data_IF_151158027672
#
_entry.id   IF_151158027672
#
_cell.length_a   1.000
_cell.length_b   1.000
_cell.length_c   1.000
_cell.angle_alpha   90.00
_cell.angle_beta   90.00
_cell.angle_gamma   90.00
#
_symmetry.space_group_name_H-M   'P 1'
#
loop_
_entity.id
_entity.type
_entity.pdbx_description
1 polymer ?
#
# COMPACT_ATOMS: atom_id res chain seq x y z
N UNK A 1 -9.61 45.73 21.52
CA UNK A 1 -8.59 45.41 20.30
C UNK A 1 -9.04 44.40 20.67
N UNK A 2 -9.28 43.09 20.10
CA UNK A 2 -9.39 41.87 20.11
C UNK A 2 -8.15 41.18 19.62
N UNK A 3 -7.29 40.65 20.18
CA UNK A 3 -6.52 39.80 19.24
C UNK A 3 -6.79 38.40 19.92
N UNK A 4 -6.68 37.35 18.47
CA UNK A 4 -6.97 36.21 18.28
C UNK A 4 -5.68 35.40 17.54
N UNK A 5 -5.71 34.14 17.87
CA UNK A 5 -4.31 33.14 17.34
C UNK A 5 -4.88 32.58 16.80
N UNK A 6 -4.82 31.77 15.76
CA UNK A 6 -4.90 30.96 14.85
C UNK A 6 -3.50 29.68 14.86
N UNK A 7 -4.06 28.40 15.29
CA UNK A 7 -3.26 27.53 15.05
C UNK A 7 -3.29 26.25 14.33
N UNK A 8 -2.07 25.80 13.57
CA UNK A 8 -2.64 24.60 12.13
C UNK A 8 -2.08 23.47 12.48
N UNK A 9 -2.43 22.86 13.75
CA UNK A 9 -1.75 21.43 14.08
C UNK A 9 -2.38 20.11 12.68
N UNK A 10 -1.17 19.84 12.28
CA UNK A 10 -1.55 18.31 10.98
C UNK A 10 -1.69 17.28 11.88
N UNK A 11 -2.88 16.42 11.61
CA UNK A 11 -2.86 15.38 12.32
C UNK A 11 -3.02 14.22 10.77
N UNK A 12 -2.31 12.69 11.26
CA UNK A 12 -2.64 11.90 10.40
C UNK A 12 -3.93 10.77 10.71
N UNK A 13 -4.65 11.29 9.81
CA UNK A 13 -6.53 10.53 9.98
C UNK A 13 -6.22 9.02 9.49
N UNK A 14 -5.37 8.80 8.55
CA UNK A 14 -5.46 7.26 8.19
C UNK A 14 -4.09 7.21 7.21
N UNK A 15 -3.36 5.82 7.55
CA UNK A 15 -2.24 5.46 6.56
C UNK A 15 -2.21 3.67 6.19
N UNK A 16 -1.64 3.41 5.14
CA UNK A 16 -1.76 2.13 4.59
C UNK A 16 -0.64 1.72 3.44
N UNK A 17 -1.26 0.27 2.88
CA UNK A 17 -0.30 -0.09 1.84
C UNK A 17 -0.92 -1.26 1.19
N UNK A 18 -0.31 -1.26 -0.11
CA UNK A 18 -1.27 -2.30 -0.86
C UNK A 18 -0.31 -2.75 -1.96
N UNK A 19 0.22 -3.60 -2.29
CA UNK A 19 0.70 -4.41 -3.15
C UNK A 19 0.07 -4.90 -4.79
N UNK A 20 0.59 -4.63 -5.91
CA UNK A 20 -0.38 -5.48 -7.09
C UNK A 20 1.00 -5.74 -7.94
N UNK A 21 0.63 -6.34 -8.84
CA UNK A 21 1.36 -7.28 -10.13
C UNK A 21 1.05 -6.39 -10.97
N UNK A 22 2.35 -5.93 -12.10
CA UNK A 22 2.26 -5.40 -13.20
C UNK A 22 3.17 -5.91 -14.22
N UNK A 23 2.84 -6.23 -15.27
CA UNK A 23 3.08 -6.98 -16.19
C UNK A 23 4.20 -5.81 -17.05
N UNK A 24 3.68 -4.42 -17.76
CA UNK A 24 4.34 -4.38 -18.56
C UNK A 24 5.68 -2.96 -17.59
N UNK A 25 5.57 -2.86 -16.18
CA UNK A 25 6.25 -2.20 -15.26
C UNK A 25 7.68 -2.94 -15.38
N UNK A 26 8.58 -2.29 -15.31
CA UNK A 26 10.13 -2.46 -15.56
C UNK A 26 10.79 -2.62 -14.35
N UNK A 27 12.33 -2.71 -14.16
CA UNK A 27 12.77 -2.36 -12.77
C UNK A 27 13.03 -0.92 -12.22
N UNK A 28 12.63 0.01 -12.78
CA UNK A 28 12.50 1.49 -12.13
C UNK A 28 11.33 2.17 -12.57
N UNK A 29 10.65 2.94 -11.76
CA UNK A 29 9.15 3.61 -11.68
C UNK A 29 9.39 4.67 -12.86
N UNK A 30 8.29 4.49 -13.99
CA UNK A 30 8.18 5.23 -15.14
C UNK A 30 6.76 5.90 -15.31
N UNK A 31 6.36 6.82 -16.27
CA UNK A 31 5.27 7.00 -16.59
C UNK A 31 4.15 5.63 -16.38
N UNK A 32 4.08 4.89 -17.16
CA UNK A 32 2.93 3.37 -16.77
C UNK A 32 2.92 3.22 -15.44
N UNK A 33 4.39 3.59 -14.88
CA UNK A 33 4.37 2.40 -13.07
C UNK A 33 2.75 3.94 -12.83
N UNK A 34 2.85 4.79 -12.74
CA UNK A 34 1.70 5.90 -12.53
C UNK A 34 0.54 5.52 -13.17
N UNK A 35 0.68 5.50 -14.20
CA UNK A 35 -1.29 4.91 -14.81
C UNK A 35 -1.82 3.56 -14.43
N UNK A 36 -0.79 2.52 -14.10
CA UNK A 36 -0.55 1.42 -13.74
C UNK A 36 -1.52 1.50 -12.71
N UNK A 37 -1.13 2.86 -11.72
CA UNK A 37 -1.95 2.87 -10.14
C UNK A 37 -2.92 3.71 -10.09
N UNK A 38 -3.23 4.23 -11.45
CA UNK A 38 -4.89 4.67 -11.49
C UNK A 38 -5.56 4.04 -12.26
N UNK A 39 -5.20 2.72 -12.61
CA UNK A 39 -6.20 1.87 -13.10
C UNK A 39 -7.29 1.57 -12.58
N UNK A 40 -8.74 1.28 -13.15
CA UNK A 40 -9.89 0.83 -12.34
C UNK A 40 -10.12 -0.45 -12.62
N UNK A 41 -9.32 -1.66 -13.64
CA UNK A 41 -9.83 -2.31 -13.89
C UNK A 41 -8.66 -3.44 -13.95
N UNK A 42 -8.80 -4.87 -13.74
CA UNK A 42 -8.00 -5.49 -14.46
C UNK A 42 -8.47 -6.19 -15.95
N UNK A 43 -7.16 -5.66 -16.69
CA UNK A 43 -6.99 -6.31 -17.66
C UNK A 43 -6.14 -7.66 -17.83
N UNK A 44 -6.10 -8.10 -18.77
CA UNK A 44 -5.22 -9.59 -18.19
C UNK A 44 -3.79 -9.18 -18.62
N UNK A 45 -3.64 -9.58 -17.32
CA UNK A 45 -1.40 -9.49 -17.13
C UNK A 45 -0.65 -10.74 -16.56
N UNK A 46 -1.18 -11.53 -17.77
CA UNK A 46 -0.62 -13.14 -18.02
C UNK A 46 0.27 -12.40 -18.74
N UNK A 47 1.75 -13.24 -18.28
CA UNK A 47 3.15 -13.34 -18.90
C UNK A 47 3.32 -13.78 -20.36
N UNK A 48 3.96 -13.47 -21.49
CA UNK A 48 3.77 -14.00 -22.64
C UNK A 48 4.88 -14.93 -22.51
N UNK A 49 4.66 -16.34 -22.77
CA UNK A 49 5.47 -17.15 -22.58
C UNK A 49 6.30 -17.72 -23.97
N UNK A 50 5.38 -17.56 -24.89
CA UNK A 50 5.55 -17.56 -26.61
C UNK A 50 7.12 -18.27 -26.99
N UNK A 51 7.95 -16.75 -26.79
CA UNK A 51 9.19 -17.32 -26.50
C UNK A 51 10.04 -18.41 -26.28
N UNK A 52 9.67 -18.52 -24.80
CA UNK A 52 10.11 -19.88 -24.04
C UNK A 52 9.31 -20.73 -24.59
N UNK A 53 8.15 -20.88 -25.14
CA UNK A 53 7.86 -22.21 -25.82
C UNK A 53 8.82 -22.16 -26.93
N UNK A 54 8.76 -21.37 -28.49
CA UNK A 54 9.46 -21.94 -29.44
C UNK A 54 11.28 -21.66 -28.66
N UNK A 55 11.64 -21.30 -27.82
CA UNK A 55 13.38 -21.73 -26.97
C UNK A 55 13.07 -23.60 -26.90
N UNK A 56 12.10 -23.81 -26.08
CA UNK A 56 12.03 -25.44 -25.68
C UNK A 56 11.73 -25.69 -27.06
N UNK A 57 10.94 -25.61 -28.36
CA UNK A 57 10.94 -26.49 -29.21
C UNK A 57 12.48 -26.57 -29.65
N UNK A 58 13.13 -25.75 -29.88
CA UNK A 58 14.15 -25.63 -30.89
C UNK A 58 15.74 -26.75 -30.16
N UNK A 59 15.28 -26.61 -28.49
CA UNK A 59 16.45 -27.28 -27.56
C UNK A 59 16.07 -28.64 -28.04
N UNK A 60 14.84 -28.85 -27.59
CA UNK A 60 14.25 -30.67 -28.24
C UNK A 60 14.35 -31.02 -29.73
N UNK A 61 14.40 -29.82 -30.71
CA UNK A 61 14.83 -30.18 -32.13
C UNK A 61 16.61 -30.63 -32.02
N UNK A 62 17.17 -30.43 -31.17
CA UNK A 62 18.64 -29.87 -31.25
C UNK A 62 18.74 -31.46 -30.43
N UNK A 63 18.39 -31.70 -29.54
CA UNK A 63 18.57 -33.24 -28.59
C UNK A 63 18.13 -33.98 -29.76
N UNK A 64 17.17 -34.30 -30.37
CA UNK A 64 17.01 -35.51 -31.11
C UNK A 64 17.88 -35.39 -32.48
N UNK A 65 18.25 -34.46 -32.76
CA UNK A 65 18.87 -34.19 -33.83
C UNK A 65 20.57 -35.05 -33.59
N UNK A 66 20.87 -34.66 -32.19
CA UNK A 66 22.34 -34.58 -31.98
C UNK A 66 22.24 -36.62 -31.36
N UNK A 67 20.99 -36.64 -30.89
CA UNK A 67 20.95 -38.33 -30.45
C UNK A 67 20.76 -39.27 -31.52
N UNK A 68 20.07 -38.64 -32.80
CA UNK A 68 20.09 -39.50 -33.61
C UNK A 68 22.04 -39.51 -34.37
N UNK A 69 22.62 -38.70 -34.28
CA UNK A 69 23.82 -38.54 -35.40
C UNK A 69 24.71 -39.59 -34.39
N UNK A 70 24.55 -39.31 -33.11
CA UNK A 70 25.32 -40.18 -31.81
C UNK A 70 25.03 -42.10 -31.95
N UNK A 71 23.49 -41.84 -32.13
CA UNK A 71 23.11 -43.38 -32.66
C UNK A 71 23.76 -44.18 -33.68
N UNK A 72 24.01 -42.97 -34.80
CA UNK A 72 23.91 -43.30 -36.23
C UNK A 72 25.81 -43.67 -35.90
N UNK A 73 26.61 -42.94 -35.38
CA UNK A 73 27.92 -43.59 -35.48
C UNK A 73 28.13 -43.99 -34.47
N UNK A 74 27.52 -44.79 -33.33
CA UNK A 74 27.84 -45.63 -32.50
C UNK A 74 27.37 -47.20 -33.25
N UNK A 75 26.39 -46.98 -34.14
CA UNK A 75 25.95 -48.38 -35.09
C UNK A 75 27.00 -48.89 -36.15
N UNK A 76 28.15 -47.43 -36.91
CA UNK A 76 28.60 -47.46 -37.42
C UNK A 76 29.74 -47.67 -36.82
N UNK A 77 30.54 -47.65 -36.09
CA UNK A 77 31.43 -48.18 -35.19
C UNK A 77 31.09 -49.50 -34.23
N UNK A 78 30.28 -49.78 -34.00
CA UNK A 78 29.27 -51.59 -33.83
C UNK A 78 30.15 -52.52 -35.29
N UNK A 79 29.61 -51.72 -36.88
CA UNK A 79 29.99 -52.40 -37.81
C UNK A 79 31.83 -52.34 -37.93
N UNK A 80 32.11 -51.42 -37.49
CA UNK A 80 33.60 -51.35 -37.87
C UNK A 80 34.35 -52.21 -36.99
N UNK A 81 34.13 -52.36 -35.77
CA UNK A 81 34.13 -53.64 -34.80
C UNK A 81 34.47 -54.87 -35.50
N UNK A 82 33.21 -54.92 -36.78
CA UNK A 82 33.23 -56.14 -36.80
C UNK A 82 34.02 -56.29 -37.78
N UNK A 83 34.43 -55.53 -38.97
CA UNK A 83 34.86 -55.06 -39.96
C UNK A 83 36.93 -55.35 -39.36
N UNK A 84 37.25 -54.91 -38.44
CA UNK A 84 38.62 -54.78 -37.65
C UNK A 84 38.75 -55.97 -37.32
N UNK A 85 37.92 -57.00 -36.99
CA UNK A 85 37.82 -58.48 -36.06
C UNK A 85 38.24 -59.36 -37.61
N UNK A 86 37.68 -58.85 -38.89
CA UNK A 86 37.82 -59.83 -40.05
C UNK A 86 38.97 -59.15 -41.33
N UNK A 87 39.25 -58.44 -40.86
CA UNK A 87 40.39 -57.53 -41.42
C UNK A 87 41.82 -57.87 -41.69
N UNK A 88 42.26 -58.06 -42.97
CA UNK A 88 43.88 -58.66 -43.04
C UNK A 88 44.55 -57.25 -42.47
N UNK A 89 46.05 -57.66 -41.83
CA UNK A 89 47.09 -56.50 -41.41
C UNK A 89 47.01 -55.48 -41.77
N UNK A 90 46.89 -55.57 -43.47
CA UNK A 90 47.04 -53.82 -44.62
C UNK A 90 45.89 -53.10 -44.41
N UNK A 91 44.38 -53.46 -44.07
CA UNK A 91 43.44 -53.03 -44.23
C UNK A 91 42.95 -52.79 -42.35
N UNK A 92 43.31 -53.70 -41.90
CA UNK A 92 43.04 -53.13 -40.25
C UNK A 92 43.00 -51.45 -39.45
N UNK A 93 44.82 -50.98 -40.09
CA UNK A 93 44.85 -49.93 -39.77
C UNK A 93 43.90 -48.72 -40.29
N UNK A 94 43.44 -48.75 -41.42
CA UNK A 94 42.58 -47.74 -41.83
C UNK A 94 41.22 -48.05 -41.22
N UNK A 95 40.55 -49.05 -40.96
CA UNK A 95 39.21 -48.88 -40.08
C UNK A 95 39.79 -48.75 -38.69
N UNK A 96 40.91 -49.06 -37.87
CA UNK A 96 40.60 -48.32 -36.61
C UNK A 96 40.87 -46.49 -36.50
N UNK A 97 41.35 -46.31 -37.73
CA UNK A 97 41.55 -44.72 -38.02
C UNK A 97 40.24 -44.29 -37.79
N UNK A 98 38.96 -44.61 -38.67
CA UNK A 98 38.26 -44.40 -39.02
C UNK A 98 37.15 -44.71 -37.44
N UNK A 99 37.22 -45.87 -36.82
CA UNK A 99 36.85 -45.98 -35.14
C UNK A 99 36.94 -45.02 -34.31
N UNK A 100 38.40 -44.12 -34.43
CA UNK A 100 39.00 -43.69 -33.87
C UNK A 100 38.14 -42.06 -33.64
N UNK A 101 38.67 -41.85 -35.18
CA UNK A 101 37.56 -40.48 -35.54
C UNK A 101 36.34 -40.55 -34.78
N UNK A 102 35.48 -41.97 -35.23
CA UNK A 102 33.81 -41.57 -35.06
C UNK A 102 33.98 -41.54 -33.05
N UNK A 103 34.69 -42.39 -32.56
CA UNK A 103 34.63 -42.17 -30.81
C UNK A 103 34.82 -40.43 -30.58
N UNK A 104 36.02 -40.24 -31.40
CA UNK A 104 36.21 -38.58 -30.69
C UNK A 104 34.81 -37.54 -31.35
N UNK A 105 34.30 -37.58 -32.07
CA UNK A 105 32.94 -37.44 -33.20
C UNK A 105 32.04 -37.77 -31.99
N UNK A 106 31.80 -39.08 -31.48
CA UNK A 106 30.61 -39.34 -30.44
C UNK A 106 31.01 -38.57 -28.98
N UNK A 107 32.08 -38.47 -29.08
CA UNK A 107 32.44 -37.83 -27.18
C UNK A 107 32.23 -36.26 -27.48
N UNK A 108 32.34 -35.66 -28.36
CA UNK A 108 32.26 -34.53 -28.72
C UNK A 108 30.72 -34.26 -28.45
N UNK A 109 29.93 -34.74 -30.14
CA UNK A 109 28.20 -35.01 -29.52
C UNK A 109 27.57 -34.96 -28.11
N UNK A 110 28.24 -35.64 -28.00
CA UNK A 110 27.58 -36.08 -26.29
C UNK A 110 27.72 -34.97 -25.23
N UNK A 111 29.25 -34.11 -25.59
CA UNK A 111 28.85 -32.76 -24.70
C UNK A 111 28.32 -31.49 -24.97
N UNK A 112 27.85 -31.72 -26.47
CA UNK A 112 26.79 -30.70 -27.29
C UNK A 112 25.39 -31.44 -26.73
N UNK A 113 25.01 -32.33 -26.44
CA UNK A 113 24.01 -32.84 -26.04
C UNK A 113 23.57 -32.44 -24.78
N UNK A 114 24.75 -32.57 -23.74
CA UNK A 114 24.22 -32.48 -22.49
C UNK A 114 24.35 -31.04 -22.36
N UNK A 115 24.63 -30.32 -22.65
CA UNK A 115 24.61 -28.30 -22.65
C UNK A 115 22.99 -28.01 -23.36
N UNK A 116 22.72 -29.17 -24.26
CA UNK A 116 21.53 -28.60 -24.81
C UNK A 116 20.49 -28.99 -23.94
N UNK A 117 20.50 -30.29 -23.37
CA UNK A 117 19.63 -31.26 -22.30
C UNK A 117 19.88 -30.53 -21.04
N UNK A 118 21.04 -29.68 -20.38
CA UNK A 118 20.52 -28.42 -19.37
C UNK A 118 19.51 -27.22 -19.85
N UNK A 119 19.73 -26.88 -20.95
CA UNK A 119 19.50 -25.92 -21.30
C UNK A 119 18.21 -25.63 -21.54
N UNK A 120 17.09 -27.33 -21.91
CA UNK A 120 15.76 -27.10 -21.55
C UNK A 120 15.56 -27.39 -20.85
N UNK A 121 15.95 -27.96 -19.73
CA UNK A 121 15.60 -28.44 -17.94
C UNK A 121 15.39 -26.85 -17.43
N UNK A 122 16.65 -26.51 -17.68
CA UNK A 122 16.78 -24.92 -17.54
C UNK A 122 15.20 -24.00 -18.12
N UNK A 123 14.94 -23.75 -19.58
CA UNK A 123 13.84 -23.58 -19.82
C UNK A 123 12.29 -24.20 -19.24
N UNK A 124 12.41 -25.34 -18.83
CA UNK A 124 11.04 -25.94 -18.44
C UNK A 124 11.12 -25.43 -16.59
N UNK A 125 12.27 -25.60 -16.05
CA UNK A 125 12.53 -24.65 -14.72
C UNK A 125 11.76 -22.97 -14.25
N UNK A 126 12.15 -22.18 -15.27
CA UNK A 126 11.84 -21.00 -16.16
C UNK A 126 10.36 -20.94 -15.98
N UNK A 127 9.83 -21.66 -16.66
CA UNK A 127 8.20 -21.89 -17.43
C UNK A 127 7.53 -21.95 -16.18
N UNK A 128 7.67 -23.37 -15.23
CA UNK A 128 7.21 -23.55 -13.86
C UNK A 128 7.03 -22.55 -12.81
N UNK A 129 8.70 -21.45 -12.74
CA UNK A 129 8.65 -20.21 -12.05
C UNK A 129 7.55 -19.66 -12.13
N UNK A 130 7.53 -19.15 -13.81
CA UNK A 130 6.53 -18.01 -14.34
C UNK A 130 4.93 -18.48 -13.83
N UNK A 131 4.79 -19.34 -13.95
CA UNK A 131 3.63 -20.43 -13.79
C UNK A 131 3.20 -19.54 -12.18
N UNK A 132 3.98 -20.60 -11.55
CA UNK A 132 3.71 -19.96 -9.88
C UNK A 132 3.67 -18.81 -9.41
N UNK A 133 4.44 -17.85 -10.45
CA UNK A 133 4.32 -16.14 -9.68
C UNK A 133 3.00 -15.82 -10.48
N UNK A 134 2.56 -16.39 -11.80
CA UNK A 134 1.01 -15.85 -11.97
C UNK A 134 0.17 -16.66 -10.93
N UNK A 135 0.07 -17.94 -10.75
CA UNK A 135 -0.61 -18.37 -9.63
C UNK A 135 -1.12 -17.86 -8.37
N UNK A 136 -0.01 -16.57 -7.50
CA UNK A 136 0.08 -16.59 -6.87
C UNK A 136 -1.29 -14.80 -6.97
N UNK A 137 -1.86 -14.81 -5.88
CA UNK A 137 -2.95 -13.90 -6.24
C UNK A 137 -2.88 -12.52 -5.53
N UNK A 138 -1.28 -11.94 -6.08
CA UNK A 138 -1.48 -10.57 -5.62
C UNK A 138 -1.80 -9.49 -6.74
N UNK A 139 -2.76 -9.89 -7.55
CA UNK A 139 -3.32 -8.95 -8.97
C UNK A 139 -4.75 -8.50 -8.38
N UNK A 140 -4.39 -7.60 -7.12
CA UNK A 140 -6.04 -7.29 -6.74
C UNK A 140 -5.46 -5.58 -7.12
N UNK A 141 -7.05 -5.53 -7.44
CA UNK A 141 -7.50 -4.09 -7.85
C UNK A 141 -7.45 -3.03 -6.64
N UNK A 142 -6.84 -3.13 -5.60
CA UNK A 142 -6.99 -2.34 -4.93
C UNK A 142 -5.82 -1.53 -5.09
N UNK A 143 -6.23 -0.68 -5.75
CA UNK A 143 -5.12 0.50 -6.43
C UNK A 143 -5.67 2.49 -5.60
N UNK A 144 -4.85 2.76 -6.32
CA UNK A 144 -5.15 4.27 -5.92
C UNK A 144 -6.45 5.26 -5.71
N UNK A 145 -7.62 4.61 -6.81
CA UNK A 145 -8.44 5.45 -7.01
C UNK A 145 -9.54 4.23 -5.98
N UNK A 146 -9.10 3.23 -5.85
CA UNK A 146 -10.02 2.55 -4.93
C UNK A 146 -9.79 2.63 -3.15
N UNK A 147 -8.21 2.93 -2.71
CA UNK A 147 -8.04 3.35 -1.82
C UNK A 147 -8.80 4.56 -1.64
N UNK A 148 -8.77 5.85 -2.64
CA UNK A 148 -9.30 7.00 -2.43
C UNK A 148 -10.68 6.88 -2.32
N UNK A 149 -11.88 6.01 -3.11
CA UNK A 149 -13.06 6.09 -2.63
C UNK A 149 -13.50 5.53 -1.32
N UNK A 150 -12.98 4.62 -0.67
CA UNK A 150 -12.60 4.06 0.29
C UNK A 150 -12.59 5.04 1.24
N UNK A 151 -11.67 5.91 1.37
CA UNK A 151 -11.28 6.99 2.55
C UNK A 151 -12.44 8.02 2.29
N UNK A 152 -12.64 8.08 0.61
CA UNK A 152 -13.70 8.97 0.43
C UNK A 152 -15.20 8.64 1.57
N UNK A 153 -15.59 7.64 1.41
CA UNK A 153 -16.71 6.93 2.32
C UNK A 153 -16.56 6.99 3.62
N UNK A 154 -15.36 6.82 4.16
CA UNK A 154 -15.15 6.61 5.49
C UNK A 154 -15.17 7.84 6.35
N UNK A 155 -14.52 8.84 5.68
CA UNK A 155 -14.20 10.20 6.15
C UNK A 155 -15.41 11.33 5.40
N UNK A 156 -16.36 10.99 4.72
CA UNK A 156 -17.36 11.54 4.21
C UNK A 156 -16.55 13.23 2.99
N UNK A 157 -15.53 12.39 2.57
CA UNK A 157 -15.02 13.15 1.69
C UNK A 157 -15.46 13.63 0.42
N UNK A 158 -15.27 15.40 0.57
CA UNK A 158 -15.37 15.67 -1.09
C UNK A 158 -14.05 16.42 -1.49
N UNK A 159 -13.58 15.84 -2.57
CA UNK A 159 -12.08 15.94 -3.15
C UNK A 159 -12.19 16.89 -3.83
N UNK A 160 -11.19 17.47 -3.58
CA UNK A 160 -11.00 19.20 -4.58
C UNK A 160 -9.98 18.54 -5.61
N UNK A 161 -10.45 19.36 -7.18
CA UNK A 161 -9.65 19.29 -8.24
C UNK A 161 -9.59 17.85 -9.01
N UNK A 162 -8.21 16.76 -9.84
CA UNK A 162 -7.88 15.95 -10.13
C UNK A 162 -7.10 15.53 -9.05
N UNK A 163 -6.27 16.02 -8.52
CA UNK A 163 -5.02 15.75 -7.51
C UNK A 163 -4.06 16.06 -8.80
N UNK A 164 -2.63 16.10 -8.37
CA UNK A 164 -1.41 15.96 -9.42
C UNK A 164 -0.02 15.02 -8.72
N UNK A 165 0.72 14.67 -9.67
CA UNK A 165 1.75 13.51 -9.32
C UNK A 165 2.90 14.85 -9.00
N UNK A 166 3.50 14.38 -8.19
CA UNK A 166 4.83 15.22 -7.13
C UNK A 166 5.54 13.53 -7.36
N UNK A 167 6.95 14.02 -8.39
CA UNK A 167 7.25 12.19 -8.68
C UNK A 167 7.03 11.40 -8.89
N UNK A 168 7.09 10.51 -8.11
CA UNK A 168 5.96 9.12 -7.85
C UNK A 168 4.85 8.89 -6.56
N UNK A 169 4.68 10.19 -6.30
CA UNK A 169 3.66 10.27 -5.12
C UNK A 169 2.98 11.04 -5.75
N UNK A 170 1.47 10.94 -5.66
CA UNK A 170 0.19 11.37 -6.02
C UNK A 170 -0.53 12.41 -5.00
N UNK A 171 -0.93 13.46 -5.47
CA UNK A 171 -1.28 13.97 -3.97
C UNK A 171 -2.36 14.67 -4.53
N UNK A 172 -3.46 14.74 -3.52
CA UNK A 172 -5.00 15.21 -3.63
C UNK A 172 -5.57 15.78 -2.62
N UNK A 173 -5.80 17.12 -2.95
CA UNK A 173 -6.66 17.45 -1.50
C UNK A 173 -8.63 17.45 -1.35
N UNK A 174 -8.84 17.45 -0.19
CA UNK A 174 -10.12 17.52 -0.59
C UNK A 174 -10.70 18.13 1.09
N UNK A 175 -12.38 17.96 0.98
CA UNK A 175 -12.67 18.93 2.47
C UNK A 175 -13.81 17.65 3.59
N UNK A 176 -13.72 18.14 4.58
CA UNK A 176 -14.87 17.30 5.50
C UNK A 176 -15.75 17.80 5.56
N UNK A 177 -17.17 17.34 5.70
CA UNK A 177 -18.95 18.11 6.35
C UNK A 177 -18.11 18.94 7.59
N UNK A 178 -18.36 20.27 7.95
CA UNK A 178 -18.51 20.34 9.65
C UNK A 178 -16.93 20.85 9.92
N UNK A 179 -16.26 20.42 9.31
CA UNK A 179 -14.43 21.11 9.89
C UNK A 179 -14.18 22.27 8.70
N UNK A 180 -13.34 23.29 9.37
CA UNK A 180 -12.48 24.22 8.52
C UNK A 180 -11.33 23.69 8.61
N UNK A 181 -11.07 22.97 7.83
CA UNK A 181 -9.49 22.09 7.49
C UNK A 181 -9.68 21.31 6.31
N UNK A 182 -8.42 21.49 5.36
CA UNK A 182 -7.98 21.09 4.27
C UNK A 182 -7.28 19.64 4.55
N UNK A 183 -7.94 18.55 4.31
CA UNK A 183 -7.55 17.31 4.17
C UNK A 183 -6.69 17.15 2.79
N UNK A 184 -5.45 16.49 3.05
CA UNK A 184 -4.24 15.76 2.20
C UNK A 184 -4.16 14.52 2.06
N UNK A 185 -4.51 13.78 0.89
CA UNK A 185 -3.99 12.77 0.79
C UNK A 185 -2.86 12.58 -0.29
N UNK A 186 -2.10 11.78 0.07
CA UNK A 186 -0.63 11.44 -0.30
C UNK A 186 -1.19 9.61 -0.66
N UNK A 187 -0.04 9.41 -1.96
CA UNK A 187 0.14 8.17 -2.69
C UNK A 187 1.46 7.98 -2.89
N UNK A 188 2.43 7.33 -2.23
CA UNK A 188 3.82 7.13 -2.97
C UNK A 188 3.53 5.80 -3.36
N UNK A 189 4.40 5.69 -4.96
CA UNK A 189 4.74 4.31 -5.48
C UNK A 189 6.14 3.97 -5.50
N UNK A 190 6.06 3.03 -5.04
CA UNK A 190 7.47 1.74 -4.86
C UNK A 190 7.44 0.21 -5.48
N UNK A 191 8.64 0.13 -5.85
CA UNK A 191 8.84 -1.29 -6.67
C UNK A 191 9.18 -2.40 -5.27
N UNK A 192 8.20 -2.75 -5.00
CA UNK A 192 8.29 -4.05 -4.12
C UNK A 192 8.95 -5.08 -4.06
N UNK A 193 9.10 -5.16 -5.59
CA UNK A 193 9.72 -6.60 -6.26
C UNK A 193 9.93 -6.23 -7.64
N UNK A 194 11.23 -6.57 -8.37
CA UNK A 194 11.60 -6.41 -9.50
C UNK A 194 11.15 -7.59 -10.37
N UNK A 195 10.99 -7.31 -11.87
CA UNK A 195 11.37 -8.40 -12.94
C UNK A 195 11.65 -9.20 -12.93
N UNK A 196 11.83 -10.47 -13.23
CA UNK A 196 12.93 -11.43 -13.08
C UNK A 196 12.82 -11.62 -15.25
N UNK A 197 13.74 -11.83 -15.34
CA UNK A 197 14.15 -12.32 -17.03
C UNK A 197 15.18 -13.41 -17.16
N UNK A 198 14.46 -14.21 -17.76
CA UNK A 198 15.33 -15.46 -18.29
C UNK A 198 15.63 -15.24 -20.03
N UNK A 199 16.81 -15.47 -20.37
CA UNK A 199 17.25 -15.41 -21.94
C UNK A 199 16.23 -14.30 -22.35
N UNK A 200 16.18 -12.87 -21.95
CA UNK A 200 15.72 -11.85 -21.96
C UNK A 200 14.16 -11.62 -22.19
N UNK A 201 13.93 -12.98 -21.71
CA UNK A 201 12.41 -13.25 -21.41
C UNK A 201 11.76 -12.93 -20.26
N UNK A 202 10.77 -12.05 -20.39
CA UNK A 202 10.09 -11.41 -18.59
C UNK A 202 9.64 -13.01 -18.36
N UNK A 203 9.95 -13.62 -17.17
CA UNK A 203 9.08 -14.96 -16.25
C UNK A 203 8.41 -14.28 -14.66
N UNK A 204 9.11 -13.09 -14.47
CA UNK A 204 8.43 -12.69 -13.60
C UNK A 204 7.92 -11.01 -13.56
N UNK A 205 6.43 -10.97 -13.10
CA UNK A 205 5.80 -9.59 -12.75
C UNK A 205 6.63 -8.49 -12.19
N UNK A 206 6.58 -7.32 -12.12
CA UNK A 206 7.11 -6.58 -11.50
C UNK A 206 5.60 -6.13 -10.01
N UNK A 207 6.04 -6.23 -8.96
CA UNK A 207 5.24 -6.06 -8.01
C UNK A 207 5.28 -4.76 -7.19
N UNK A 208 4.56 -4.15 -7.68
CA UNK A 208 4.34 -2.28 -7.16
C UNK A 208 3.84 -2.28 -5.86
N UNK A 209 4.37 -1.19 -4.84
CA UNK A 209 3.51 -0.93 -3.69
C UNK A 209 2.97 0.18 -3.68
N UNK A 210 1.67 0.91 -3.30
CA UNK A 210 1.36 1.82 -3.00
C UNK A 210 1.32 2.19 -1.32
N UNK A 211 1.92 2.83 -1.23
CA UNK A 211 2.06 3.50 0.61
C UNK A 211 1.07 4.65 0.74
N UNK A 212 0.06 4.49 1.30
CA UNK A 212 -0.78 6.56 1.40
C UNK A 212 -1.11 6.61 2.31
N UNK A 213 -1.19 7.91 2.85
CA UNK A 213 -1.46 8.49 3.87
C UNK A 213 -2.54 9.86 3.61
N UNK A 214 -3.46 9.81 4.70
CA UNK A 214 -4.54 11.11 4.73
C UNK A 214 -3.93 12.02 5.77
N UNK A 215 -3.93 13.00 5.79
CA UNK A 215 -3.34 13.97 7.03
C UNK A 215 -4.56 15.31 6.83
N UNK A 216 -4.60 15.66 7.77
CA UNK A 216 -5.90 17.37 8.25
C UNK A 216 -4.63 18.14 8.62
N UNK A 217 -5.03 19.42 7.83
CA UNK A 217 -4.05 20.67 8.86
C UNK A 217 -5.81 21.30 9.14
N UNK A 218 -5.97 21.17 10.26
CA UNK A 218 -7.15 22.12 11.09
C UNK A 218 -6.36 23.14 12.02
N UNK A 219 -7.36 24.62 11.26
CA UNK A 219 -7.21 25.99 11.41
C UNK A 219 -7.84 25.78 12.90
N UNK A 220 -7.63 25.98 14.13
CA UNK A 220 -8.13 26.72 15.07
C UNK A 220 -7.67 27.85 15.54
N UNK A 221 -8.79 29.09 15.43
CA UNK A 221 -8.69 30.75 15.86
C UNK A 221 -9.44 30.46 17.12
N UNK A 222 -8.96 31.11 18.48
CA UNK A 222 -9.33 31.46 19.63
C UNK A 222 -9.24 33.02 19.29
N UNK A 223 -10.09 33.61 20.14
CA UNK A 223 -9.74 34.68 20.78
C UNK A 223 -8.86 34.44 22.15
N UNK A 224 -7.66 34.60 22.44
CA UNK A 224 -6.89 34.81 23.55
C UNK A 224 -6.62 36.11 24.54
N UNK A 225 -7.28 37.43 23.80
CA UNK A 225 -7.29 38.46 24.55
C UNK A 225 -7.57 39.64 24.01
N UNK A 226 -8.55 40.85 24.97
CA UNK A 226 -9.19 41.48 24.80
C UNK A 226 -8.85 42.74 25.56
N UNK A 227 -7.98 43.84 24.83
CA UNK A 227 -7.59 44.51 25.61
C UNK A 227 -8.51 45.67 25.46
N UNK A 228 -8.77 46.36 26.26
CA UNK A 228 -9.62 47.93 26.70
C UNK A 228 -8.22 49.05 26.57
N UNK A 229 -8.45 49.51 25.15
CA UNK A 229 -7.83 50.58 25.40
C UNK A 229 -8.10 52.13 25.83
N UNK A 230 -7.63 53.12 27.05
CA UNK A 230 -7.59 54.19 27.16
C UNK A 230 -8.07 55.43 25.89
N UNK A 231 -9.41 55.75 26.05
CA UNK A 231 -9.60 56.62 24.26
C UNK A 231 -8.84 57.94 24.98
N UNK A 232 -8.17 58.28 25.81
CA UNK A 232 -7.53 59.23 26.30
C UNK A 232 -6.05 59.43 26.07
N UNK A 233 -5.58 58.35 25.91
CA UNK A 233 -4.28 57.84 25.81
C UNK A 233 -3.68 58.52 24.71
N UNK A 234 -2.48 58.25 24.38
CA UNK A 234 -1.46 59.04 22.81
C UNK A 234 -1.56 57.63 21.92
N UNK A 235 -1.82 57.30 20.88
CA UNK A 235 -1.48 56.80 19.99
C UNK A 235 -0.23 55.64 20.01
N UNK A 236 0.62 56.91 20.16
CA UNK A 236 1.80 55.26 20.77
C UNK A 236 1.80 55.07 21.33
N UNK A 237 1.13 55.15 22.65
CA UNK A 237 0.76 54.25 24.17
C UNK A 237 0.35 53.51 23.77
N UNK A 238 -0.92 53.77 23.00
CA UNK A 238 -2.10 52.86 22.35
C UNK A 238 -1.22 51.20 21.94
N UNK A 239 -0.80 51.79 20.94
CA UNK A 239 0.12 50.97 20.18
C UNK A 239 1.46 49.92 20.67
N UNK A 240 2.36 50.72 21.66
CA UNK A 240 3.09 49.93 22.70
C UNK A 240 2.56 49.11 23.40
N UNK A 241 1.44 49.13 23.64
CA UNK A 241 0.51 48.64 24.75
C UNK A 241 0.15 46.96 23.97
N UNK A 242 -0.66 47.65 22.35
CA UNK A 242 -1.16 46.67 21.77
C UNK A 242 0.25 45.50 20.92
N UNK A 243 1.68 46.32 20.71
CA UNK A 243 2.37 45.19 20.27
C UNK A 243 3.07 44.65 21.44
N UNK A 244 3.18 45.45 22.44
CA UNK A 244 3.95 44.10 23.61
C UNK A 244 2.94 43.01 23.41
N UNK A 245 1.81 42.98 24.08
CA UNK A 245 0.70 42.06 24.22
C UNK A 245 0.91 41.16 22.97
N UNK A 246 1.07 41.64 21.81
CA UNK A 246 1.16 40.65 20.25
C UNK A 246 2.16 39.95 20.71
N UNK A 247 3.40 40.64 21.28
CA UNK A 247 4.56 39.74 21.34
C UNK A 247 4.72 38.94 22.31
N UNK A 248 4.07 39.07 23.40
CA UNK A 248 3.70 37.79 24.81
C UNK A 248 3.51 37.22 24.00
N UNK A 249 2.35 36.85 23.78
CA UNK A 249 1.45 36.19 23.26
C UNK A 249 2.31 35.52 21.51
N UNK A 250 2.90 35.78 20.63
CA UNK A 250 3.48 35.16 20.29
C UNK A 250 4.81 34.28 20.79
N UNK A 251 5.31 34.26 21.97
CA UNK A 251 5.92 33.81 22.45
C UNK A 251 5.15 32.23 23.38
N UNK A 252 4.18 32.84 23.73
CA UNK A 252 3.60 31.86 24.06
C UNK A 252 2.75 30.56 22.81
N UNK A 253 2.78 31.68 21.69
CA UNK A 253 2.37 30.64 20.77
C UNK A 253 3.42 30.43 19.16
N UNK A 254 4.61 30.08 19.45
CA UNK A 254 4.69 30.28 18.43
C UNK A 254 5.01 29.59 17.14
N UNK A 255 4.65 28.82 16.96
CA UNK A 255 3.72 28.04 14.89
C UNK A 255 2.26 28.56 15.03
N UNK A 256 1.55 30.21 16.00
CA UNK A 256 0.11 29.78 15.39
C UNK A 256 0.30 31.20 14.58
N UNK A 257 -0.34 31.75 13.86
CA UNK A 257 -0.86 33.18 13.58
C UNK A 257 -1.41 34.21 14.60
N UNK A 258 -0.99 35.38 14.51
CA UNK A 258 -1.78 36.06 15.64
C UNK A 258 -2.64 37.41 14.57
N UNK A 259 -3.71 37.67 14.48
CA UNK A 259 -4.07 38.49 13.99
C UNK A 259 -5.22 39.43 15.08
N UNK A 260 -5.34 41.02 14.62
CA UNK A 260 -5.93 41.90 15.92
C UNK A 260 -7.13 43.02 15.29
N UNK A 261 -8.61 42.55 16.17
CA UNK A 261 -9.14 43.50 15.32
C UNK A 261 -9.55 44.29 16.18
N UNK A 262 -9.87 46.03 15.52
CA UNK A 262 -9.85 47.16 15.83
C UNK A 262 -11.40 47.54 15.95
N UNK A 263 -12.42 47.25 17.17
CA UNK A 263 -13.96 47.78 17.47
C UNK A 263 -13.37 49.28 18.51
N UNK A 264 -14.35 50.14 17.33
CA UNK A 264 -14.08 51.26 18.37
C UNK A 264 -15.55 51.54 18.06
N UNK A 265 -15.74 52.23 20.05
CA UNK A 265 -17.09 52.76 20.25
C UNK A 265 -17.14 53.91 20.61
N UNK A 266 -17.85 54.68 20.20
CA UNK A 266 -18.04 55.86 20.40
C UNK A 266 -18.27 56.13 22.10
N UNK A 267 -17.65 57.04 22.63
CA UNK A 267 -17.71 57.14 24.43
C UNK A 267 -19.09 57.60 24.64
N UNK A 268 -19.67 56.44 25.17
CA UNK A 268 -21.12 56.73 26.10
C UNK A 268 -20.90 57.59 26.51
N UNK A 269 -21.43 58.50 26.90
CA UNK A 269 -21.97 60.04 27.93
C UNK A 269 -22.40 59.33 29.31
N UNK A 270 -21.77 59.05 30.33
CA UNK A 270 -22.29 59.15 31.51
C UNK A 270 -23.50 59.40 32.08
N UNK A 271 -24.71 58.18 31.74
CA UNK A 271 -25.77 58.52 32.69
C UNK A 271 -26.01 57.12 33.42
N UNK A 272 -26.03 57.63 34.73
CA UNK A 272 -26.61 56.91 35.99
C UNK A 272 -27.84 56.38 35.92
N UNK A 273 -27.60 55.01 36.08
CA UNK A 273 -28.99 54.06 36.15
C UNK A 273 -28.83 52.79 36.15
N UNK A 274 -29.90 52.28 37.06
CA UNK A 274 -29.59 50.74 37.74
C UNK A 274 -29.61 49.69 36.71
N UNK A 275 -29.52 49.47 35.59
CA UNK A 275 -29.82 48.41 34.53
C UNK A 275 -28.73 47.74 33.60
N UNK A 276 -27.17 47.76 34.36
CA UNK A 276 -26.23 47.06 33.63
C UNK A 276 -26.72 45.50 33.21
N UNK A 277 -26.98 45.64 32.20
CA UNK A 277 -27.05 44.22 31.91
C UNK A 277 -25.52 43.45 31.67
N UNK A 278 -25.69 42.50 33.28
CA UNK A 278 -24.58 41.78 33.08
C UNK A 278 -24.08 40.81 31.19
N UNK A 279 -23.10 41.06 31.17
CA UNK A 279 -22.39 40.70 29.78
C UNK A 279 -21.62 39.85 30.20
N UNK A 280 -21.37 39.35 31.24
CA UNK A 280 -20.64 38.39 31.43
C UNK A 280 -21.67 37.28 31.79
N UNK A 281 -23.21 37.03 32.05
CA UNK A 281 -24.18 36.33 32.03
C UNK A 281 -24.41 35.90 30.74
N UNK A 282 -23.96 36.31 29.49
CA UNK A 282 -23.85 35.67 27.82
C UNK A 282 -22.78 34.53 28.09
N UNK A 283 -21.55 35.31 28.33
CA UNK A 283 -20.20 34.44 27.74
C UNK A 283 -20.19 33.44 28.43
N UNK A 284 -20.87 33.23 29.75
CA UNK A 284 -20.75 31.86 30.68
C UNK A 284 -21.70 31.03 30.08
N UNK A 285 -22.88 31.37 29.78
CA UNK A 285 -23.75 30.83 29.28
C UNK A 285 -23.59 30.02 27.60
N UNK A 286 -22.45 30.90 26.83
CA UNK A 286 -22.24 30.39 25.63
C UNK A 286 -21.13 29.22 25.77
N UNK A 287 -20.16 29.97 26.96
CA UNK A 287 -19.41 28.68 26.61
C UNK A 287 -20.03 27.35 27.57
N UNK A 288 -20.72 27.19 28.88
CA UNK A 288 -21.26 25.98 29.05
C UNK A 288 -22.29 25.51 28.16
N UNK A 289 -23.03 26.29 27.19
CA UNK A 289 -23.55 25.75 25.97
C UNK A 289 -23.07 24.95 24.53
N UNK A 290 -21.76 25.34 24.21
CA UNK A 290 -21.05 24.94 24.23
C UNK A 290 -20.31 24.12 24.41
N UNK A 291 -19.61 23.71 25.65
CA UNK A 291 -19.44 22.61 26.62
C UNK A 291 -20.77 21.22 26.27
N UNK A 292 -22.25 21.67 26.92
CA UNK A 292 -23.19 20.90 26.35
C UNK A 292 -23.29 20.74 25.04
N UNK A 293 -23.04 21.66 24.22
CA UNK A 293 -23.04 21.01 22.74
C UNK A 293 -22.58 19.99 22.44
N UNK A 294 -20.77 20.20 22.65
CA UNK A 294 -19.71 18.99 22.19
C UNK A 294 -19.75 17.50 22.96
N UNK A 295 -20.82 18.22 24.30
CA UNK A 295 -21.09 17.00 25.00
C UNK A 295 -22.26 15.80 24.51
N UNK A 296 -23.20 16.71 24.09
CA UNK A 296 -24.71 16.19 23.10
C UNK A 296 -24.11 15.85 21.66
N UNK A 297 -23.43 16.36 21.34
CA UNK A 297 -22.86 15.81 20.42
C UNK A 297 -21.09 14.32 20.20
N UNK A 298 -21.03 14.24 20.84
CA UNK A 298 -20.07 13.15 21.74
C UNK A 298 -21.48 11.90 21.89
N UNK A 299 -22.02 12.49 22.56
CA UNK A 299 -23.03 11.34 22.90
C UNK A 299 -23.89 10.91 21.36
N UNK A 300 -24.16 12.00 20.71
CA UNK A 300 -24.97 11.60 19.44
C UNK A 300 -24.09 10.58 18.32
N UNK A 301 -22.55 11.37 18.59
CA UNK A 301 -21.33 10.12 17.79
C UNK A 301 -21.43 8.82 18.41
N UNK A 302 -21.49 8.82 19.97
CA UNK A 302 -21.92 7.01 20.48
C UNK A 302 -22.73 6.46 20.03
N UNK A 303 -24.26 7.36 20.16
CA UNK A 303 -25.42 6.76 19.87
C UNK A 303 -25.43 6.33 18.36
N UNK A 304 -24.84 7.39 17.41
CA UNK A 304 -25.06 6.70 15.72
C UNK A 304 -24.33 5.47 16.16
N UNK A 305 -22.36 5.34 16.48
CA UNK A 305 -21.45 4.52 16.51
C UNK A 305 -22.56 3.09 17.30
N UNK A 306 -22.92 3.69 18.26
CA UNK A 306 -23.99 2.45 18.57
C UNK A 306 -25.09 1.60 18.06
N UNK A 307 -25.67 2.47 17.25
CA UNK A 307 -26.52 2.22 16.32
C UNK A 307 -26.04 1.62 14.86
N UNK A 308 -24.88 1.76 14.21
CA UNK A 308 -24.05 1.50 12.93
C UNK A 308 -23.57 -0.29 14.12
N UNK A 309 -23.05 0.02 15.12
CA UNK A 309 -22.78 -1.35 16.01
C UNK A 309 -23.62 -2.43 15.63
N UNK A 310 -25.08 -1.96 16.10
CA UNK A 310 -26.11 -2.51 16.59
C UNK A 310 -26.98 -3.04 15.11
N UNK A 311 -26.89 -2.23 13.53
CA UNK A 311 -27.06 -2.67 12.72
C UNK A 311 -25.77 -3.52 11.98
N UNK A 312 -24.80 -3.93 12.54
CA UNK A 312 -23.79 -4.57 12.61
C UNK A 312 -23.81 -6.09 13.43
N UNK A 313 -25.02 -6.22 14.15
CA UNK A 313 -25.38 -7.10 14.95
C UNK A 313 -26.83 -7.96 14.58
N UNK A 314 -26.89 -9.19 13.96
CA UNK A 314 -27.52 -10.27 13.92
C UNK A 314 -29.02 -9.39 12.81
N UNK A 315 -29.04 -9.99 11.63
CA UNK A 315 -30.08 -10.26 10.87
C UNK A 315 -30.42 -11.44 11.33
N UNK A 316 -32.05 -11.42 11.19
CA UNK A 316 -33.44 -12.52 11.52
C UNK A 316 -32.53 -13.88 11.12
N UNK A 317 -31.66 -13.77 9.59
CA UNK A 317 -31.06 -14.76 9.27
C UNK A 317 -29.98 -15.32 10.24
N UNK A 318 -29.22 -14.11 11.13
CA UNK A 318 -28.30 -14.78 12.00
C UNK A 318 -28.38 -15.43 12.89
N UNK A 319 -29.99 -14.86 13.45
CA UNK A 319 -30.55 -15.78 14.33
C UNK A 319 -30.87 -17.06 14.32
N UNK A 320 -31.08 -17.26 12.91
CA UNK A 320 -31.52 -18.38 12.55
C UNK A 320 -30.30 -19.53 12.38
N UNK A 321 -29.09 -18.63 11.76
CA UNK A 321 -28.42 -19.74 11.73
C UNK A 321 -27.50 -20.04 13.21
N UNK A 322 -27.92 -19.60 14.32
CA UNK A 322 -26.86 -19.73 15.79
C UNK A 322 -28.13 -21.06 15.74
N UNK A 323 -28.80 -21.09 15.69
CA UNK A 323 -29.99 -22.51 15.68
C UNK A 323 -29.42 -23.90 15.41
N UNK A 324 -28.24 -23.60 13.83
CA UNK A 324 -27.73 -24.65 13.36
C UNK A 324 -26.95 -24.84 13.98
N UNK A 325 -25.81 -26.21 13.62
CA UNK A 325 -24.51 -26.37 14.67
C UNK A 325 -23.37 -26.16 13.47
N UNK A 326 -22.51 -25.27 14.17
CA UNK A 326 -21.72 -24.20 13.14
C UNK A 326 -20.51 -24.96 12.26
N UNK A 327 -20.45 -24.63 10.67
CA UNK A 327 -20.06 -24.85 9.74
C UNK A 327 -18.92 -23.88 9.71
N UNK A 328 -16.76 -23.99 10.27
CA UNK A 328 -16.68 -22.44 9.95
C UNK A 328 -16.48 -22.54 8.33
N UNK A 329 -17.07 -21.62 8.02
CA UNK A 329 -17.16 -20.57 7.18
C UNK A 329 -15.88 -19.68 6.63
N UNK A 330 -14.67 -19.61 7.60
CA UNK A 330 -13.01 -18.99 7.42
C UNK A 330 -12.18 -19.98 7.12
N UNK A 331 -12.19 -21.32 7.16
CA UNK A 331 -11.08 -22.08 6.96
C UNK A 331 -10.18 -21.90 5.46
N UNK A 332 -10.07 -21.01 5.70
CA UNK A 332 -8.48 -20.86 4.26
C UNK A 332 -8.69 -19.41 3.12
N UNK A 333 -9.62 -18.88 3.74
CA UNK A 333 -9.81 -17.27 3.48
C UNK A 333 -8.60 -16.07 4.34
N UNK A 334 -8.11 -16.12 2.90
CA UNK A 334 -7.28 -14.70 3.56
C UNK A 334 -7.78 -13.64 4.04
N UNK A 335 -7.99 -13.01 5.45
CA UNK A 335 -8.31 -11.86 5.77
C UNK A 335 -7.87 -10.64 5.61
N UNK A 336 -8.25 -9.53 5.27
CA UNK A 336 -8.10 -8.12 5.14
C UNK A 336 -7.02 -7.86 6.16
N UNK A 337 -7.07 -6.50 5.85
CA UNK A 337 -6.05 -6.14 6.95
C UNK A 337 -7.32 -4.87 7.98
N UNK A 338 -8.06 -4.69 7.50
CA UNK A 338 -9.33 -3.97 8.50
C UNK A 338 -10.07 -5.37 9.63
N UNK A 339 -9.77 -6.42 8.58
CA UNK A 339 -10.67 -7.76 9.33
C UNK A 339 -9.81 -8.32 10.46
N UNK A 340 -8.56 -8.39 10.45
CA UNK A 340 -7.39 -8.46 10.86
C UNK A 340 -7.34 -7.28 12.39
N UNK A 341 -7.67 -6.40 11.87
CA UNK A 341 -7.44 -5.02 12.69
C UNK A 341 -8.55 -5.24 14.11
N UNK A 342 -9.67 -5.84 13.35
CA UNK A 342 -11.18 -5.94 13.59
C UNK A 342 -11.16 -7.04 14.57
N UNK A 343 -10.38 -8.13 14.69
CA UNK A 343 -10.03 -9.34 15.49
C UNK A 343 -9.09 -8.89 16.23
N UNK A 344 -8.19 -8.47 16.80
CA UNK A 344 -7.17 -8.37 17.19
C UNK A 344 -7.91 -7.24 18.26
N UNK A 345 -8.79 -6.39 17.97
CA UNK A 345 -9.41 -5.29 18.76
C UNK A 345 -10.71 -6.21 19.36
N UNK A 346 -10.92 -7.09 18.65
CA UNK A 346 -12.24 -8.31 19.49
C UNK A 346 -11.87 -9.14 20.26
N UNK A 347 -10.28 -9.39 20.24
CA UNK A 347 -9.64 -10.11 21.33
C UNK A 347 -8.90 -9.67 22.29
N UNK A 348 -9.02 -8.10 22.12
CA UNK A 348 -8.14 -7.55 23.38
C UNK A 348 -9.53 -6.82 24.00
N UNK A 349 -10.72 -6.75 23.56
CA UNK A 349 -11.78 -6.43 24.12
C UNK A 349 -12.33 -7.16 25.04
N UNK A 350 -12.43 -8.66 24.56
CA UNK A 350 -13.11 -9.71 25.05
C UNK A 350 -12.49 -9.59 26.80
N UNK A 351 -13.74 -9.20 27.69
CA UNK A 351 -13.36 -9.27 29.37
C UNK A 351 -12.95 -10.71 30.07
N UNK A 352 -13.17 -11.67 29.07
CA UNK A 352 -13.31 -13.40 29.46
C UNK A 352 -11.92 -13.64 29.77
N UNK A 353 -11.14 -12.97 28.61
CA UNK A 353 -9.37 -13.85 28.44
C UNK A 353 -8.97 -13.58 30.07
N UNK A 354 -9.38 -14.50 30.69
CA UNK A 354 -8.58 -14.99 31.91
C UNK A 354 -7.06 -15.08 31.45
N UNK A 355 -6.23 -14.72 32.05
CA UNK A 355 -4.53 -14.79 31.84
C UNK A 355 -4.53 -16.47 32.28
N UNK A 356 -4.22 -17.10 30.90
CA UNK A 356 -3.91 -18.60 31.14
C UNK A 356 -3.09 -18.66 29.52
N UNK A 357 -1.81 -18.76 29.77
CA UNK A 357 -0.93 -19.44 28.88
C UNK A 357 0.55 -18.40 28.89
N UNK A 358 0.89 -18.28 29.69
CA UNK A 358 2.74 -17.93 29.67
C UNK A 358 2.58 -19.87 30.35
N UNK A 359 3.24 -20.70 29.32
CA UNK A 359 4.24 -21.80 29.40
C UNK A 359 4.02 -22.48 27.96
N UNK A 360 5.37 -22.71 28.10
CA UNK A 360 5.52 -23.81 27.03
C UNK A 360 5.35 -23.89 25.46
N UNK A 361 6.57 -23.88 25.07
CA UNK A 361 6.99 -24.72 23.63
C UNK A 361 8.71 -23.75 23.48
N UNK A 362 9.25 -24.20 25.18
CA UNK A 362 11.10 -24.10 24.39
C UNK A 362 10.96 -25.85 24.07
N UNK A 363 12.05 -26.18 23.06
CA UNK A 363 12.15 -27.62 22.99
C UNK A 363 11.36 -28.52 22.13
N UNK A 364 12.73 -28.76 20.82
CA UNK A 364 13.12 -30.26 20.46
C UNK A 364 12.18 -30.22 19.23
N UNK A 365 12.95 -29.66 18.09
CA UNK A 365 13.26 -31.09 17.59
C UNK A 365 14.67 -30.94 16.80
N UNK A 366 15.83 -31.24 16.92
CA UNK A 366 16.78 -31.60 16.56
C UNK A 366 16.35 -33.13 15.80
N UNK A 367 16.79 -33.33 14.32
CA UNK A 367 17.20 -34.52 13.42
C UNK A 367 16.74 -33.97 12.19
#
# INVERSE_FOLDING_TARGET
VTISVTCSDGVTLGQGSTRYKCRECGGSLNAHSKECAMRTTVTENNLDLSELDEKEREASNKIALLEAQISQLETENKNLLTQIANASVEEAPALRQQYNANKTKIDNLKRELATWQQQLADIQDAKSEAANDNATATDDYYRIPAIMQDVKSAYNLTWQGAGSWNGYTYVRTATMPNINGIITFKATLSIARKPKYFLGIKIHRAILQISWELTSEYTDTQVVDVLTLDPNASDEEKTRQVNSRISEIAQEFPTCSITTEYAKSEATQTADNDDVIHLLWSSDRLEIAREVDSRITNIYADLVSLEKMMHYKRSIIDVLKDILPSIDADQGRRRTLIEECYERWRENADPNRGDGDENENENENEN
#
